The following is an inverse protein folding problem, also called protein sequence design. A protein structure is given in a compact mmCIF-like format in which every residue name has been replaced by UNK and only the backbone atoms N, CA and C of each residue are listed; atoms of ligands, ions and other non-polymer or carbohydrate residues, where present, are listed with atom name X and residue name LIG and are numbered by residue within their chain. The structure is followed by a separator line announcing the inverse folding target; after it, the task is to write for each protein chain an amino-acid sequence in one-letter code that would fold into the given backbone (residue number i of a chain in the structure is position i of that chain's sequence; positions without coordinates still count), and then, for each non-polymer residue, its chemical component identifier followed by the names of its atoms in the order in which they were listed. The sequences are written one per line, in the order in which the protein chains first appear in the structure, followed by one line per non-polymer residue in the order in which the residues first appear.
data_IF_074135182663
#
_entry.id   IF_074135182663
#
_cell.length_a   1.000
_cell.length_b   1.000
_cell.length_c   1.000
_cell.angle_alpha   90.00
_cell.angle_beta   90.00
_cell.angle_gamma   90.00
#
_symmetry.space_group_name_H-M   'P 1'
#
loop_
_entity.id
_entity.type
_entity.pdbx_description
1 polymer ?
#
# COMPACT_ATOMS: atom_id res chain seq x y z
N UNK A 1 4.08 30.03 -18.58
CA UNK A 1 4.63 28.41 -17.83
C UNK A 1 4.56 28.79 -16.05
N UNK A 2 4.61 29.55 -15.39
CA UNK A 2 3.77 29.41 -13.74
C UNK A 2 2.24 29.58 -14.09
N UNK A 3 1.52 29.81 -14.57
CA UNK A 3 0.32 30.00 -14.55
C UNK A 3 -0.47 28.37 -14.54
N UNK A 4 0.34 28.05 -15.42
CA UNK A 4 -0.20 26.46 -15.98
C UNK A 4 0.17 25.61 -14.80
N UNK A 5 1.40 25.92 -14.50
CA UNK A 5 1.45 25.32 -13.22
C UNK A 5 0.96 25.49 -11.81
N UNK A 6 0.77 26.75 -11.75
CA UNK A 6 0.10 26.76 -10.37
C UNK A 6 -1.64 26.60 -10.63
N UNK A 7 -2.11 26.61 -12.06
CA UNK A 7 -3.53 25.78 -12.11
C UNK A 7 -3.34 24.42 -12.22
N UNK A 8 -2.28 23.39 -12.52
CA UNK A 8 -2.49 22.43 -12.09
C UNK A 8 -2.08 22.00 -10.93
N UNK A 9 -1.40 22.33 -9.85
CA UNK A 9 -1.27 22.56 -8.82
C UNK A 9 -2.65 22.56 -8.08
N UNK A 10 -3.30 23.63 -7.99
CA UNK A 10 -4.64 24.04 -7.28
C UNK A 10 -5.77 22.94 -8.02
N UNK A 11 -5.60 22.32 -8.74
CA UNK A 11 -6.51 21.23 -9.24
C UNK A 11 -6.31 19.64 -8.54
N UNK A 12 -4.33 19.76 -8.26
CA UNK A 12 -4.24 18.73 -7.38
C UNK A 12 -4.77 18.83 -6.50
N UNK A 13 -4.28 20.09 -5.51
CA UNK A 13 -4.49 20.09 -4.24
C UNK A 13 -5.58 20.15 -3.70
N UNK A 14 -6.81 20.67 -4.81
CA UNK A 14 -8.36 20.43 -4.64
C UNK A 14 -9.11 19.04 -4.13
N UNK A 15 -8.13 18.34 -5.24
CA UNK A 15 -8.74 16.60 -5.32
C UNK A 15 -8.01 15.87 -4.18
N UNK A 16 -9.37 15.23 -3.74
CA UNK A 16 -9.01 14.08 -2.57
C UNK A 16 -8.95 12.89 -3.49
N UNK A 17 -8.32 12.42 -4.82
CA UNK A 17 -8.10 11.54 -5.26
C UNK A 17 -6.51 10.74 -5.49
N UNK A 18 -6.71 10.01 -4.15
CA UNK A 18 -5.55 8.63 -3.98
C UNK A 18 -4.77 8.09 -5.22
N UNK A 19 -5.22 8.43 -6.62
CA UNK A 19 -4.03 7.78 -7.75
C UNK A 19 -2.91 9.40 -7.97
N UNK A 20 -3.52 10.07 -7.81
CA UNK A 20 -1.85 11.43 -8.02
C UNK A 20 -1.20 11.12 -7.20
N UNK A 21 -1.36 11.01 -6.05
CA UNK A 21 -0.65 10.67 -5.22
C UNK A 21 0.05 9.59 -4.77
N UNK A 22 -0.48 8.39 -5.49
CA UNK A 22 0.17 6.83 -5.79
C UNK A 22 1.17 7.11 -6.72
N UNK A 23 0.97 7.56 -7.63
CA UNK A 23 1.62 7.79 -9.16
C UNK A 23 3.21 8.58 -8.84
N UNK A 24 2.50 9.91 -7.91
CA UNK A 24 3.79 10.85 -7.40
C UNK A 24 4.40 10.10 -5.99
N UNK A 25 3.94 9.11 -5.22
CA UNK A 25 5.08 8.29 -4.32
C UNK A 25 5.73 7.31 -5.20
N UNK A 26 5.12 6.80 -6.44
CA UNK A 26 5.84 5.78 -7.47
C UNK A 26 7.28 6.34 -7.92
N UNK A 27 7.05 7.18 -8.31
CA UNK A 27 7.74 8.35 -8.72
C UNK A 27 9.14 8.34 -7.97
N UNK A 28 8.81 8.96 -6.68
CA UNK A 28 9.84 9.36 -5.50
C UNK A 28 10.56 7.93 -5.19
N UNK A 29 9.66 7.24 -5.01
CA UNK A 29 10.04 5.19 -4.67
C UNK A 29 11.36 5.01 -5.70
N UNK A 30 11.33 5.36 -7.26
CA UNK A 30 12.17 4.77 -8.02
C UNK A 30 12.82 5.46 -8.32
N UNK A 31 12.79 6.69 -7.61
CA UNK A 31 14.19 7.86 -7.96
C UNK A 31 15.07 7.44 -6.66
N UNK A 32 14.38 7.34 -5.50
CA UNK A 32 15.13 7.18 -4.31
C UNK A 32 16.34 5.50 -4.37
N UNK A 33 15.15 4.62 -5.03
CA UNK A 33 16.03 3.65 -5.24
C UNK A 33 17.12 3.67 -6.04
N UNK A 34 16.87 4.47 -7.22
CA UNK A 34 17.98 4.98 -8.57
C UNK A 34 19.22 5.49 -7.91
N UNK A 35 18.91 6.28 -6.34
CA UNK A 35 19.76 6.86 -5.92
C UNK A 35 20.45 6.10 -4.76
N UNK A 36 20.04 5.28 -4.15
CA UNK A 36 20.21 4.06 -3.45
C UNK A 36 21.40 3.42 -4.02
N UNK A 37 20.77 2.86 -5.33
CA UNK A 37 21.89 1.90 -6.50
C UNK A 37 23.05 2.41 -6.71
N UNK A 38 22.84 3.79 -7.27
CA UNK A 38 24.35 4.51 -7.94
C UNK A 38 24.94 4.91 -6.44
N UNK A 39 24.70 4.91 -5.06
CA UNK A 39 25.60 5.46 -3.58
C UNK A 39 26.39 4.00 -3.70
N UNK A 40 25.31 2.98 -3.53
CA UNK A 40 26.09 1.38 -3.12
C UNK A 40 26.35 0.28 -4.02
N UNK A 41 26.20 0.79 -5.12
CA UNK A 41 26.58 -0.37 -6.20
C UNK A 41 28.04 -0.72 -6.35
N UNK A 42 28.69 0.54 -6.09
CA UNK A 42 30.36 0.05 -6.36
C UNK A 42 30.82 -0.58 -5.32
N UNK A 43 29.88 -0.91 -4.13
CA UNK A 43 30.53 -2.06 -2.77
C UNK A 43 29.85 -3.40 -3.27
N UNK A 44 28.74 -3.40 -3.84
CA UNK A 44 28.25 -4.68 -4.43
C UNK A 44 29.04 -5.59 -5.25
N UNK A 45 29.16 -7.06 -4.41
CA UNK A 45 29.94 -8.15 -5.65
C UNK A 45 29.14 -8.65 -6.64
N UNK A 46 28.68 -7.50 -7.41
CA UNK A 46 27.79 -8.01 -8.57
C UNK A 46 28.57 -7.85 -9.92
N UNK A 47 28.23 -8.54 -11.03
CA UNK A 47 28.69 -7.82 -12.45
C UNK A 47 28.18 -6.78 -13.24
N UNK A 48 29.27 -6.17 -13.88
CA UNK A 48 28.64 -4.99 -14.71
C UNK A 48 27.37 -5.14 -15.32
N UNK A 49 26.85 -6.46 -16.44
CA UNK A 49 25.98 -7.06 -16.63
C UNK A 49 24.40 -6.81 -15.91
N UNK A 50 24.67 -7.60 -14.40
CA UNK A 50 23.37 -7.52 -13.02
C UNK A 50 23.45 -6.36 -13.34
N UNK A 51 23.98 -5.16 -12.91
CA UNK A 51 24.32 -3.86 -12.90
C UNK A 51 23.59 -3.05 -13.58
N UNK A 52 23.92 -3.60 -14.85
CA UNK A 52 23.51 -3.15 -16.21
C UNK A 52 21.95 -3.35 -16.60
N UNK A 53 21.60 -4.61 -16.19
CA UNK A 53 20.29 -5.00 -16.34
C UNK A 53 19.40 -4.04 -15.30
N UNK A 54 19.79 -3.95 -14.31
CA UNK A 54 19.10 -3.01 -12.71
C UNK A 54 19.15 -2.20 -13.28
N UNK A 55 20.01 -1.13 -14.16
CA UNK A 55 19.63 0.89 -13.86
C UNK A 55 18.64 0.30 -15.52
N UNK A 56 18.39 -0.48 -16.32
CA UNK A 56 17.72 -0.43 -17.33
C UNK A 56 16.07 -1.16 -16.90
N UNK A 57 15.78 -2.02 -15.98
CA UNK A 57 14.57 -2.05 -15.11
C UNK A 57 14.23 -0.43 -14.32
N UNK A 58 14.89 -0.32 -13.64
CA UNK A 58 14.97 1.17 -12.94
C UNK A 58 14.10 2.13 -13.75
N UNK A 59 15.18 1.85 -15.24
CA UNK A 59 14.74 3.18 -16.30
C UNK A 59 13.49 2.99 -16.86
N UNK A 60 12.97 1.60 -16.90
CA UNK A 60 11.66 1.31 -17.41
C UNK A 60 10.61 1.41 -16.41
N UNK A 61 10.92 1.49 -15.52
CA UNK A 61 10.01 1.50 -14.15
C UNK A 61 9.62 3.06 -14.31
N UNK A 62 10.78 3.74 -14.13
CA UNK A 62 10.14 5.12 -14.26
C UNK A 62 10.28 5.90 -15.30
N UNK A 63 10.11 4.71 -16.31
CA UNK A 63 9.39 5.64 -17.68
C UNK A 63 7.91 5.13 -17.38
N UNK A 64 7.58 3.70 -16.72
CA UNK A 64 6.59 3.37 -16.36
C UNK A 64 5.35 4.12 -15.89
N UNK A 65 6.48 4.71 -14.65
CA UNK A 65 5.59 5.70 -13.38
C UNK A 65 5.31 7.52 -14.09
N UNK A 66 5.92 7.82 -14.59
CA UNK A 66 6.05 9.08 -15.70
C UNK A 66 4.48 8.27 -16.72
N UNK A 67 4.88 7.74 -17.38
CA UNK A 67 3.65 7.27 -18.30
C UNK A 67 2.28 7.65 -18.07
N UNK A 68 2.07 6.59 -16.61
CA UNK A 68 0.74 6.67 -15.89
C UNK A 68 0.52 7.87 -15.35
N UNK A 69 1.44 8.83 -14.80
CA UNK A 69 1.10 9.81 -14.74
C UNK A 69 0.75 10.99 -15.55
N UNK A 70 1.14 11.14 -16.51
CA UNK A 70 0.63 11.12 -17.77
C UNK A 70 -0.44 11.39 -18.09
N UNK A 71 -1.02 10.09 -18.02
CA UNK A 71 -2.57 9.49 -18.58
C UNK A 71 -3.48 9.98 -17.11
N UNK A 72 -2.88 10.05 -16.21
CA UNK A 72 -3.59 10.28 -14.81
C UNK A 72 -4.69 12.04 -15.50
N UNK A 73 -3.04 12.46 -15.91
CA UNK A 73 -3.34 14.15 -15.88
C UNK A 73 -3.92 14.43 -17.21
N UNK A 74 -3.78 13.32 -18.24
CA UNK A 74 -4.64 13.56 -19.38
C UNK A 74 -5.88 13.08 -19.40
N UNK A 75 -6.34 12.10 -18.68
CA UNK A 75 -7.74 11.33 -18.31
C UNK A 75 -7.74 11.32 -17.05
N UNK A 76 -8.18 12.36 -16.32
CA UNK A 76 -8.53 12.06 -15.02
C UNK A 76 -9.77 11.51 -14.24
N UNK A 77 -10.27 10.67 -15.35
CA UNK A 77 -11.46 9.73 -14.69
C UNK A 77 -10.31 8.08 -13.99
N UNK A 78 -11.47 7.86 -12.79
CA UNK A 78 -10.31 6.70 -12.04
C UNK A 78 -10.88 5.83 -13.00
N UNK A 79 -9.93 4.82 -13.23
CA UNK A 79 -9.90 3.85 -14.25
C UNK A 79 -9.24 2.10 -13.30
N UNK A 80 -9.96 1.16 -12.43
CA UNK A 80 -9.22 -0.07 -12.35
C UNK A 80 -8.29 -0.60 -12.99
N UNK A 81 -8.69 -0.51 -14.85
CA UNK A 81 -7.22 -0.97 -15.37
C UNK A 81 -5.86 0.01 -15.49
N UNK A 82 -5.51 1.12 -14.85
CA UNK A 82 -4.62 2.06 -14.56
C UNK A 82 -3.79 1.52 -13.56
N UNK A 83 -4.92 1.50 -12.13
CA UNK A 83 -4.60 0.93 -11.02
C UNK A 83 -3.81 -0.71 -11.34
N UNK A 84 -4.67 -1.59 -11.56
CA UNK A 84 -4.59 -2.91 -11.84
C UNK A 84 -2.79 -3.05 -12.20
N UNK A 85 -2.73 -2.71 -13.79
CA UNK A 85 -1.53 -2.24 -14.21
C UNK A 85 -0.22 -1.39 -13.52
N UNK A 86 -0.47 -0.36 -12.77
CA UNK A 86 0.39 -0.11 -11.96
C UNK A 86 0.88 -0.56 -10.92
N UNK A 87 -0.15 -1.45 -10.30
CA UNK A 87 0.26 -2.16 -9.34
C UNK A 87 1.09 -3.48 -10.00
N UNK A 88 0.94 -4.37 -10.95
CA UNK A 88 1.59 -5.52 -11.59
C UNK A 88 2.81 -4.76 -11.64
N UNK A 89 3.21 -3.37 -12.57
CA UNK A 89 4.37 -3.01 -12.14
C UNK A 89 5.48 -2.72 -11.45
N UNK A 90 4.59 -2.19 -10.56
CA UNK A 90 5.25 -1.71 -8.67
C UNK A 90 5.77 -3.51 -8.33
N UNK A 91 5.02 -4.37 -8.05
CA UNK A 91 5.65 -5.56 -7.67
C UNK A 91 6.09 -6.55 -8.76
N UNK A 92 5.76 -6.18 -9.63
CA UNK A 92 6.90 -7.24 -10.90
C UNK A 92 8.62 -6.65 -10.99
N UNK A 93 8.48 -4.98 -10.59
CA UNK A 93 10.17 -4.68 -11.08
C UNK A 93 10.53 -4.90 -9.74
N UNK A 94 9.68 -5.16 -8.27
CA UNK A 94 10.45 -5.10 -6.89
C UNK A 94 10.66 -6.46 -7.36
N UNK A 95 10.14 -7.74 -7.74
CA UNK A 95 10.43 -9.10 -7.84
C UNK A 95 11.40 -9.12 -9.05
N UNK A 96 11.70 -8.70 -9.47
CA UNK A 96 12.50 -8.94 -10.23
C UNK A 96 13.83 -8.44 -10.28
N UNK A 97 14.05 -7.33 -9.45
CA UNK A 97 14.98 -6.80 -8.87
C UNK A 97 15.72 -7.60 -7.57
N UNK A 98 14.67 -7.94 -6.77
CA UNK A 98 15.12 -8.94 -5.66
C UNK A 98 15.77 -10.03 -6.46
N UNK A 99 15.36 -10.50 -7.03
CA UNK A 99 15.38 -12.22 -7.94
C UNK A 99 16.85 -11.83 -8.52
N UNK A 100 17.50 -10.69 -9.43
CA UNK A 100 18.50 -10.78 -9.98
C UNK A 100 19.86 -10.14 -9.10
N UNK A 101 19.35 -9.33 -7.92
CA UNK A 101 20.20 -8.93 -6.93
C UNK A 101 20.49 -9.64 -5.69
N UNK A 102 19.55 -10.17 -5.27
CA UNK A 102 19.86 -10.89 -3.81
C UNK A 102 19.87 -9.98 -2.94
N UNK A 103 20.67 -10.09 -2.13
CA UNK A 103 20.67 -9.51 -0.57
C UNK A 103 20.73 -7.82 -1.19
N UNK A 104 21.76 -7.40 -2.11
CA UNK A 104 21.51 -5.93 -2.13
C UNK A 104 20.25 -5.16 -2.28
N UNK A 105 19.14 -6.01 -3.05
CA UNK A 105 18.09 -5.16 -3.20
C UNK A 105 16.99 -6.50 -2.03
N UNK A 106 17.06 -7.01 -1.32
CA UNK A 106 16.48 -7.08 0.12
C UNK A 106 15.71 -6.20 0.86
N UNK A 107 16.50 -5.06 0.99
CA UNK A 107 15.16 -3.78 1.60
C UNK A 107 14.18 -3.04 0.74
N UNK A 108 13.93 -3.63 -0.67
CA UNK A 108 12.87 -3.71 -1.38
C UNK A 108 12.01 -4.30 -1.06
N UNK A 109 12.10 -5.52 0.25
CA UNK A 109 10.93 -6.48 0.97
C UNK A 109 10.23 -5.13 1.80
N UNK A 110 10.76 -4.86 2.60
CA UNK A 110 10.26 -3.28 3.19
C UNK A 110 9.36 -2.67 2.17
N UNK A 111 9.34 -1.91 1.21
CA UNK A 111 8.67 -1.28 0.45
C UNK A 111 7.38 -1.84 -0.53
N UNK A 112 7.60 -3.16 -0.69
CA UNK A 112 6.61 -4.48 -1.17
C UNK A 112 5.71 -4.69 -0.17
N UNK A 113 6.09 -4.73 1.06
CA UNK A 113 5.14 -4.52 2.05
C UNK A 113 4.24 -3.40 2.75
N UNK A 114 5.24 -2.24 2.92
CA UNK A 114 4.04 -1.00 2.37
C UNK A 114 3.41 -0.64 1.50
N UNK A 115 3.62 -0.75 -0.25
CA UNK A 115 2.71 -0.64 -0.72
C UNK A 115 1.78 -1.27 -0.54
N UNK A 116 1.31 -2.80 -0.01
CA UNK A 116 0.34 -3.60 0.11
C UNK A 116 -0.42 -2.94 0.94
N UNK A 117 -0.25 -2.54 1.80
CA UNK A 117 -0.48 -2.23 2.91
C UNK A 117 -1.28 -0.67 2.45
N UNK A 118 -0.50 0.26 2.41
CA UNK A 118 -1.13 1.36 1.10
C UNK A 118 -1.77 1.14 0.32
N UNK A 119 -1.86 0.14 -0.12
CA UNK A 119 -2.90 0.09 -1.29
C UNK A 119 -4.46 -0.50 -0.41
N UNK A 120 -4.35 -1.02 0.53
CA UNK A 120 -5.58 -1.62 0.91
C UNK A 120 -5.99 -0.29 2.37
N UNK A 121 -5.55 0.38 2.66
CA UNK A 121 -6.06 1.30 3.48
C UNK A 121 -6.18 2.54 2.19
N UNK A 122 -5.73 3.10 1.34
CA UNK A 122 -6.60 4.07 0.36
C UNK A 122 -7.65 3.56 -0.76
N UNK A 123 -7.49 2.29 -0.74
CA UNK A 123 -8.52 1.57 -1.61
C UNK A 123 -10.03 0.41 -0.85
N UNK A 124 -9.42 0.22 0.00
CA UNK A 124 -10.22 -0.80 0.76
C UNK A 124 -9.78 -2.18 1.08
N UNK A 125 -10.75 -2.79 1.06
CA UNK A 125 -10.49 -4.29 1.25
C UNK A 125 -10.24 -5.07 0.15
N UNK A 126 -10.81 -4.69 -1.35
CA UNK A 126 -10.75 -5.68 -2.41
C UNK A 126 -9.68 -5.18 -2.98
N UNK A 127 -9.27 -4.06 -2.55
CA UNK A 127 -7.83 -3.35 -3.55
C UNK A 127 -6.61 -4.40 -2.50
N UNK A 128 -6.84 -4.55 -0.79
CA UNK A 128 -5.48 -5.39 -0.25
C UNK A 128 -5.38 -6.86 -0.77
N UNK A 129 -6.49 -7.85 -0.92
CA UNK A 129 -6.51 -8.91 -1.54
C UNK A 129 -5.54 -9.15 -2.28
N UNK A 130 -6.05 -8.06 -3.66
CA UNK A 130 -5.61 -8.13 -4.58
C UNK A 130 -3.65 -7.62 -4.76
N UNK A 131 -3.70 -6.56 -4.04
CA UNK A 131 -2.71 -6.17 -3.87
C UNK A 131 -1.77 -7.49 -2.81
N UNK A 132 -2.15 -8.00 -1.79
CA UNK A 132 -1.50 -9.04 -0.92
C UNK A 132 -1.33 -10.30 -2.16
N UNK A 133 -1.92 -10.68 -3.16
CA UNK A 133 -2.11 -12.25 -4.12
C UNK A 133 -0.78 -11.40 -4.60
N UNK A 134 -0.58 -9.86 -5.39
CA UNK A 134 0.28 -9.75 -6.50
C UNK A 134 1.40 -9.67 -5.85
N UNK A 135 1.33 -9.15 -4.95
CA UNK A 135 2.81 -9.22 -3.79
C UNK A 135 3.43 -10.83 -3.15
N UNK A 136 2.46 -11.88 -3.49
CA UNK A 136 2.57 -13.33 -2.51
C UNK A 136 3.84 -13.89 -3.77
N UNK A 137 2.99 -13.62 -5.27
CA UNK A 137 3.45 -14.25 -6.39
C UNK A 137 4.78 -13.33 -6.48
N UNK A 138 4.80 -12.38 -6.50
CA UNK A 138 6.06 -11.45 -6.84
C UNK A 138 6.95 -12.04 -5.48
N UNK A 139 7.08 -12.01 -4.53
CA UNK A 139 7.72 -12.27 -3.77
C UNK A 139 8.29 -14.03 -3.66
N UNK A 140 7.22 -15.12 -4.05
CA UNK A 140 7.39 -15.92 -4.40
C UNK A 140 8.15 -16.51 -5.41
N UNK A 141 7.70 -15.67 -6.57
CA UNK A 141 8.73 -15.55 -7.68
C UNK A 141 10.09 -15.38 -7.43
N UNK A 142 10.25 -14.13 -6.60
CA UNK A 142 11.56 -14.47 -6.18
C UNK A 142 12.15 -15.19 -5.04
N UNK A 143 11.42 -16.09 -4.43
CA UNK A 143 12.44 -17.19 -3.90
C UNK A 143 12.29 -18.21 -4.53
N UNK A 144 11.27 -18.58 -5.90
CA UNK A 144 11.42 -19.78 -6.55
C UNK A 144 12.58 -19.81 -7.61
N UNK A 145 12.98 -18.41 -8.05
CA UNK A 145 14.44 -17.81 -8.79
C UNK A 145 15.68 -17.11 -8.30
N UNK A 146 15.51 -16.73 -7.43
CA UNK A 146 16.97 -16.23 -6.48
C UNK A 146 17.83 -17.30 -5.94
N UNK A 147 19.08 -17.49 -6.49
CA UNK A 147 20.22 -18.26 -5.68
C UNK A 147 20.18 -17.84 -4.26
N UNK A 148 20.16 -16.34 -3.85
CA UNK A 148 20.12 -15.97 -2.37
C UNK A 148 19.37 -16.36 -1.67
N UNK A 149 17.90 -16.49 -2.18
CA UNK A 149 16.75 -16.49 -1.12
C UNK A 149 16.53 -18.21 -1.16
N UNK A 150 17.06 -18.96 -2.62
CA UNK A 150 16.89 -19.54 -2.14
C UNK A 150 18.06 -20.38 -1.00
N UNK A 151 18.95 -19.78 -0.90
CA UNK A 151 19.99 -20.18 0.61
C UNK A 151 19.41 -19.86 2.00
N UNK A 152 18.12 -18.89 2.00
CA UNK A 152 17.95 -18.54 3.14
C UNK A 152 16.26 -18.99 2.98
N UNK A 153 15.81 -20.04 2.56
CA UNK A 153 14.41 -20.13 2.17
C UNK A 153 13.56 -20.11 3.51
N UNK A 154 13.83 -20.86 4.53
CA UNK A 154 13.58 -20.08 6.48
C UNK A 154 12.98 -18.51 6.61
N UNK A 155 13.59 -18.13 6.30
CA UNK A 155 13.49 -16.36 5.73
C UNK A 155 12.38 -15.89 5.33
N UNK A 156 12.71 -16.74 3.86
CA UNK A 156 11.90 -16.20 3.00
C UNK A 156 10.84 -16.25 2.89
N UNK A 157 10.25 -18.02 3.73
CA UNK A 157 9.06 -18.53 4.02
C UNK A 157 8.47 -17.49 4.80
N UNK A 158 9.25 -17.53 6.15
CA UNK A 158 8.39 -16.38 7.23
C UNK A 158 8.21 -15.10 6.73
N UNK A 159 9.15 -14.78 5.87
CA UNK A 159 8.97 -12.96 5.11
C UNK A 159 7.64 -13.54 4.16
N UNK A 160 7.14 -14.26 3.56
CA UNK A 160 6.06 -14.42 2.82
C UNK A 160 4.87 -14.62 3.64
N UNK A 161 4.93 -15.03 4.69
CA UNK A 161 4.10 -15.43 5.76
C UNK A 161 3.29 -14.24 6.29
N UNK A 162 4.56 -13.29 6.48
CA UNK A 162 4.32 -11.72 7.15
C UNK A 162 3.85 -10.94 5.89
N UNK A 163 3.84 -11.12 4.79
CA UNK A 163 3.20 -10.51 3.93
C UNK A 163 1.54 -10.96 3.54
N UNK A 164 1.26 -12.17 4.76
CA UNK A 164 -0.42 -12.04 4.35
C UNK A 164 -0.78 -11.81 6.03
N UNK A 165 0.10 -11.83 7.06
CA UNK A 165 -0.15 -11.90 8.31
C UNK A 165 -0.42 -10.40 8.89
N UNK A 166 0.37 -9.20 8.28
CA UNK A 166 0.29 -8.23 8.41
C UNK A 166 -0.34 -7.40 8.06
N UNK A 167 -1.12 -7.48 6.60
CA UNK A 167 -1.75 -6.32 5.88
C UNK A 167 -3.41 -6.86 6.37
N UNK A 168 -3.63 -8.32 6.87
CA UNK A 168 -4.74 -8.76 7.35
C UNK A 168 -4.73 -8.60 8.60
N UNK A 169 -4.15 -8.14 9.54
CA UNK A 169 -3.93 -8.08 10.96
C UNK A 169 -4.70 -6.50 11.13
N UNK A 170 -3.96 -5.55 9.83
CA UNK A 170 -4.76 -4.27 10.11
C UNK A 170 -5.95 -3.84 9.48
N UNK A 171 -6.17 -4.94 8.50
CA UNK A 171 -7.70 -5.03 7.92
C UNK A 171 -8.29 -4.64 9.04
N UNK A 172 -8.42 -6.10 9.71
CA UNK A 172 -9.07 -6.79 10.96
C UNK A 172 -9.15 -5.39 12.22
N UNK A 173 -8.59 -4.94 12.58
CA UNK A 173 -8.43 -3.64 13.70
C UNK A 173 -8.87 -2.61 13.09
N UNK A 174 -9.05 -2.24 11.57
CA UNK A 174 -9.80 -1.12 10.94
C UNK A 174 -11.02 -1.49 10.95
N UNK A 175 -11.49 -2.28 10.49
CA UNK A 175 -13.11 -2.92 10.65
C UNK A 175 -13.56 -2.96 11.91
N UNK A 176 -12.75 -3.67 13.10
CA UNK A 176 -13.42 -3.84 14.56
C UNK A 176 -13.53 -2.00 15.00
N UNK A 177 -12.38 -1.04 14.58
CA UNK A 177 -12.68 0.21 15.08
C UNK A 177 -14.14 1.30 14.41
N UNK A 178 -14.40 0.83 12.82
CA UNK A 178 -15.42 0.82 12.33
C UNK A 178 -16.69 0.85 12.84
N UNK A 179 -16.84 -0.32 12.60
CA UNK A 179 -17.92 -1.23 13.93
C UNK A 179 -18.38 -0.38 15.08
N UNK A 180 -17.23 -0.56 15.81
CA UNK A 180 -17.37 0.64 17.19
C UNK A 180 -17.82 1.47 17.00
N UNK A 181 -17.07 2.63 16.16
CA UNK A 181 -18.07 3.88 15.88
C UNK A 181 -19.57 3.98 15.59
N UNK A 182 -19.44 3.13 14.69
CA UNK A 182 -20.94 2.92 14.14
C UNK A 182 -22.10 2.05 14.80
N UNK A 183 -21.70 0.92 15.82
CA UNK A 183 -22.48 0.39 17.13
C UNK A 183 -22.89 1.90 17.86
N UNK A 184 -21.85 2.92 18.64
CA UNK A 184 -22.15 3.96 19.35
C UNK A 184 -22.64 4.70 18.55
N UNK A 185 -24.18 4.74 17.34
CA UNK A 185 -24.42 5.57 17.17
C UNK A 185 -25.38 6.20 18.33
N UNK A 186 -26.32 7.19 18.47
CA UNK A 186 -26.84 7.63 19.75
C UNK A 186 -28.40 6.79 19.70
N UNK A 187 -28.69 6.08 18.75
CA UNK A 187 -30.59 5.39 19.11
C UNK A 187 -30.07 4.60 20.43
N UNK A 188 -29.07 4.03 20.90
CA UNK A 188 -29.01 3.84 22.18
C UNK A 188 -29.09 4.64 23.56
N UNK A 189 -29.29 5.95 23.36
CA UNK A 189 -28.88 6.98 24.48
C UNK A 189 -30.94 7.10 24.26
N UNK A 190 -31.73 6.82 23.23
CA UNK A 190 -32.84 7.71 22.97
C UNK A 190 -33.85 6.14 23.86
N UNK A 191 -33.52 4.88 23.51
CA UNK A 191 -34.09 3.99 24.40
C UNK A 191 -33.63 3.80 25.69
N UNK A 192 -32.76 4.13 26.40
CA UNK A 192 -32.65 4.73 27.51
C UNK A 192 -32.98 5.65 28.38
N UNK A 193 -33.46 6.55 27.59
CA UNK A 193 -34.26 7.97 28.08
C UNK A 193 -35.76 7.61 27.83
N UNK A 194 -35.83 7.06 27.47
CA UNK A 194 -37.94 6.57 27.28
C UNK A 194 -37.90 5.17 28.15
N UNK A 195 -37.11 4.75 28.88
CA UNK A 195 -37.73 3.84 30.28
C UNK A 195 -38.67 4.85 31.31
N UNK A 196 -39.53 4.45 31.97
CA UNK A 196 -40.36 5.05 32.92
C UNK A 196 -39.88 4.86 33.84
N UNK A 197 -39.22 5.44 34.53
CA UNK A 197 -38.17 5.98 36.25
C UNK A 197 -39.62 4.89 36.96
N UNK A 198 -39.01 3.99 37.44
CA UNK A 198 -40.16 3.78 38.33
C UNK A 198 -39.82 4.40 39.40
N UNK A 199 -40.90 4.91 40.30
CA UNK A 199 -40.65 6.15 41.69
C UNK A 199 -40.39 4.93 43.11
N UNK A 200 -39.98 4.15 43.84
CA UNK A 200 -39.98 4.00 44.55
C UNK A 200 -40.76 4.21 45.69
N UNK A 201 -41.23 5.90 46.12
CA UNK A 201 -42.50 5.89 46.75
C UNK A 201 -43.34 6.64 46.93
N UNK A 202 -44.33 5.82 46.37
CA UNK A 202 -45.79 5.89 46.11
C UNK A 202 -46.21 5.43 47.37
N UNK A 203 -45.98 3.93 47.80
CA UNK A 203 -47.27 3.81 49.07
C UNK A 203 -47.04 4.58 50.36
N UNK A 204 -46.29 5.45 51.11
CA UNK A 204 -46.36 6.03 52.22
C UNK A 204 -47.24 6.81 52.63
N UNK A 205 -47.90 7.58 51.95
CA UNK A 205 -49.10 9.14 51.97
C UNK A 205 -50.36 8.66 51.90
N UNK A 206 -50.97 7.46 52.56
CA UNK A 206 -52.22 7.53 52.95
C UNK A 206 -52.32 7.07 53.87
N UNK A 207 -52.77 7.51 55.15
CA UNK A 207 -53.41 7.49 56.25
C UNK A 207 -52.88 8.28 57.82
N UNK A 208 -53.83 9.86 57.73
CA UNK A 208 -54.38 10.21 59.08
C UNK A 208 -55.19 11.30 59.02
#
# INVERSE_FOLDING_TARGET
MKRALGQLRDRLVRRTDSEHGQALVRIALILLILIYTLICAPRWPVSGRQLQQLSCLIAIGQATALLIFCWIVANPQRSHLRRTLGMLADYGLIGLAMTWMGAPMACLYVVLLWITIGNGLRFGSEALHTAVAMAMLSFGTTLANSTYWQGQLGLGVALLGALIMVPMSLLRTLRERDQAMTGSTPAADIDAASQPRKDPNLLTRKRV
#
